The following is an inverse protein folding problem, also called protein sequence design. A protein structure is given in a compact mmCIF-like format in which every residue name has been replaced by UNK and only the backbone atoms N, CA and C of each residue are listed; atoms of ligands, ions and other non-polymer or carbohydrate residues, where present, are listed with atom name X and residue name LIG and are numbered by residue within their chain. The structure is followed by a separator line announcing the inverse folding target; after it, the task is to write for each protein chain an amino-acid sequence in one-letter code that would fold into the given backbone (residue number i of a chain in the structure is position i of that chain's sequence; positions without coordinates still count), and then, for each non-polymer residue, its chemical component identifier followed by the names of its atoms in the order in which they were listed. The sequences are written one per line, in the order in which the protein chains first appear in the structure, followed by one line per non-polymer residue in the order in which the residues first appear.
data_IF_408248048773
#
_entry.id   IF_408248048773
#
_cell.length_a   1.000
_cell.length_b   1.000
_cell.length_c   1.000
_cell.angle_alpha   90.00
_cell.angle_beta   90.00
_cell.angle_gamma   90.00
#
_symmetry.space_group_name_H-M   'P 1'
#
loop_
_entity.id
_entity.type
_entity.pdbx_description
1 polymer ?
#
# COMPACT_ATOMS: atom_id res chain seq x y z
N UNK A 1 -16.00 -8.14 13.86
CA UNK A 1 -14.73 -8.48 13.52
C UNK A 1 -14.06 -8.65 12.20
N UNK A 2 -15.23 -9.20 11.09
CA UNK A 2 -14.55 -9.67 9.97
C UNK A 2 -13.62 -8.45 8.65
N UNK A 3 -14.11 -7.35 8.80
CA UNK A 3 -14.13 -6.15 8.33
C UNK A 3 -12.99 -5.40 8.47
N UNK A 4 -12.36 -5.40 9.82
CA UNK A 4 -11.09 -5.17 10.22
C UNK A 4 -10.17 -6.06 9.74
N UNK A 5 -10.41 -7.34 9.98
CA UNK A 5 -9.38 -8.17 9.49
C UNK A 5 -9.26 -8.12 7.51
N UNK A 6 -10.19 -7.92 7.77
CA UNK A 6 -10.31 -7.44 5.36
C UNK A 6 -8.98 -6.77 4.94
N UNK A 7 -9.73 -5.40 6.06
CA UNK A 7 -8.80 -4.32 6.04
C UNK A 7 -7.43 -3.96 6.12
N UNK A 8 -7.06 -4.62 7.11
CA UNK A 8 -6.01 -5.00 7.92
C UNK A 8 -4.73 -5.69 6.57
N UNK A 9 -5.19 -6.69 5.64
CA UNK A 9 -4.75 -7.65 5.39
C UNK A 9 -4.93 -6.76 3.83
N UNK A 10 -5.77 -6.07 3.11
CA UNK A 10 -5.58 -5.08 2.10
C UNK A 10 -4.42 -4.51 2.75
N UNK A 11 -4.33 -3.56 3.68
CA UNK A 11 -3.30 -2.16 3.86
C UNK A 11 -2.24 -3.05 3.76
N UNK A 12 -1.80 -4.27 4.23
CA UNK A 12 -0.63 -4.85 4.18
C UNK A 12 -0.13 -5.24 3.11
N UNK A 13 -1.07 -5.75 1.72
CA UNK A 13 -0.84 -6.38 0.80
C UNK A 13 -0.55 -4.97 -0.60
N UNK A 14 -1.13 -3.72 -0.04
CA UNK A 14 -0.72 -2.80 -0.82
C UNK A 14 0.22 -2.18 -0.55
N UNK A 15 0.99 -1.90 0.62
CA UNK A 15 2.19 -1.13 1.71
C UNK A 15 3.38 -2.42 0.73
N UNK A 16 3.03 -3.29 0.81
CA UNK A 16 4.17 -4.48 0.09
C UNK A 16 4.42 -4.57 -1.04
N UNK A 17 3.01 -4.16 -2.03
CA UNK A 17 2.89 -4.45 -3.33
C UNK A 17 3.82 -3.20 -3.70
N UNK A 18 3.79 -1.79 -2.90
CA UNK A 18 4.27 -0.54 -3.46
C UNK A 18 5.57 -0.66 -3.31
N UNK A 19 6.04 -1.65 -2.42
CA UNK A 19 7.78 -1.28 -2.33
C UNK A 19 8.30 -2.35 -3.18
N UNK A 20 7.37 -3.47 -3.24
CA UNK A 20 7.73 -4.26 -4.63
C UNK A 20 8.41 -4.16 -5.90
N UNK A 21 7.20 -3.20 -6.13
CA UNK A 21 7.01 -2.82 -7.92
C UNK A 21 8.61 -1.06 -7.41
N UNK A 22 8.20 -0.66 -6.42
CA UNK A 22 9.22 0.01 -6.61
C UNK A 22 10.87 -0.27 -6.22
N UNK A 23 11.48 -0.99 -5.75
CA UNK A 23 12.18 -2.23 -5.87
C UNK A 23 12.45 -2.34 -7.69
N UNK A 24 11.90 -3.15 -8.16
CA UNK A 24 11.70 -3.65 -9.35
C UNK A 24 11.97 -2.97 -10.42
N UNK A 25 11.46 -1.56 -10.30
CA UNK A 25 11.47 -0.17 -11.23
C UNK A 25 12.92 -0.03 -11.32
N UNK A 26 13.78 0.06 -9.92
CA UNK A 26 14.76 0.85 -9.64
C UNK A 26 15.70 -0.37 -9.45
N UNK A 27 16.03 -2.08 -9.15
CA UNK A 27 16.37 -2.66 -10.29
C UNK A 27 16.79 -3.01 -12.03
N UNK A 28 15.45 -2.54 -12.56
CA UNK A 28 15.33 -2.28 -14.10
C UNK A 28 16.23 -0.90 -14.38
N UNK A 29 16.00 0.39 -13.50
CA UNK A 29 16.95 1.29 -13.61
C UNK A 29 18.68 1.04 -13.91
N UNK A 30 18.87 0.32 -12.66
CA UNK A 30 20.10 -0.24 -12.55
C UNK A 30 20.63 -0.99 -13.67
N UNK A 31 20.34 -2.08 -13.82
CA UNK A 31 20.65 -2.52 -14.65
C UNK A 31 20.98 -2.15 -16.43
N UNK A 32 19.60 -1.39 -16.72
CA UNK A 32 19.49 -0.21 -17.70
C UNK A 32 21.24 0.56 -17.86
N UNK A 33 21.41 1.06 -16.38
CA UNK A 33 22.80 1.90 -16.10
C UNK A 33 24.20 1.01 -16.91
N UNK A 34 24.65 -0.28 -16.92
CA UNK A 34 25.48 -0.93 -17.40
C UNK A 34 25.83 -1.79 -16.37
N UNK A 35 26.87 -2.88 -16.50
CA UNK A 35 27.51 -3.93 -15.89
C UNK A 35 27.65 -3.30 -14.55
N UNK A 36 28.41 -2.17 -14.09
CA UNK A 36 29.06 -1.43 -12.77
C UNK A 36 27.71 -1.83 -11.95
N UNK A 37 26.49 -1.57 -12.21
CA UNK A 37 25.48 -1.66 -11.18
C UNK A 37 24.75 -2.78 -11.07
N UNK A 38 25.24 -3.79 -11.38
CA UNK A 38 24.65 -5.42 -10.97
C UNK A 38 24.83 -5.63 -9.79
N UNK A 39 26.17 -5.35 -9.19
CA UNK A 39 26.34 -5.85 -7.80
C UNK A 39 25.15 -4.45 -6.63
N UNK A 40 24.88 -3.50 -7.19
CA UNK A 40 24.06 -2.21 -6.36
C UNK A 40 22.56 -2.80 -6.45
N UNK A 41 22.36 -3.31 -7.91
CA UNK A 41 20.76 -3.91 -7.91
C UNK A 41 20.77 -5.32 -7.29
N UNK A 42 21.60 -5.75 -7.20
CA UNK A 42 21.12 -7.02 -6.04
C UNK A 42 21.43 -6.70 -4.48
N UNK A 43 21.86 -5.59 -3.88
CA UNK A 43 22.03 -4.83 -2.57
C UNK A 43 20.89 -4.11 -2.61
N UNK A 44 20.56 -3.44 -3.21
CA UNK A 44 19.36 -2.62 -3.57
C UNK A 44 18.32 -3.59 -3.15
N UNK A 45 18.05 -4.72 -3.83
CA UNK A 45 16.76 -5.99 -3.81
C UNK A 45 16.54 -6.63 -2.47
N UNK A 46 18.39 -7.01 -2.14
CA UNK A 46 18.16 -7.73 -1.03
C UNK A 46 17.99 -6.45 0.03
N UNK A 47 18.35 -5.49 0.78
CA UNK A 47 17.61 -4.32 0.88
C UNK A 47 16.21 -4.10 0.93
N UNK A 48 15.86 -4.12 -0.03
CA UNK A 48 13.86 -4.08 0.03
C UNK A 48 13.29 -5.00 0.71
N UNK A 49 14.15 -6.24 0.88
CA UNK A 49 12.83 -7.53 1.38
C UNK A 49 12.68 -7.31 3.26
N UNK A 50 13.57 -6.51 4.01
CA UNK A 50 13.21 -6.35 5.11
C UNK A 50 12.37 -4.97 5.79
N UNK A 51 12.28 -4.00 4.31
CA UNK A 51 11.69 -3.06 3.90
C UNK A 51 10.18 -3.13 3.50
N UNK A 52 9.78 -4.53 3.20
CA UNK A 52 8.73 -4.87 2.54
C UNK A 52 7.78 -5.19 3.68
N UNK A 53 8.60 -6.05 4.22
CA UNK A 53 7.56 -6.79 6.09
C UNK A 53 7.61 -5.37 6.67
N UNK A 54 8.50 -4.46 7.31
CA UNK A 54 8.19 -3.47 7.83
C UNK A 54 6.98 -2.27 7.29
N UNK A 55 7.26 -2.13 5.85
CA UNK A 55 5.97 -1.33 5.54
C UNK A 55 4.65 -2.25 5.50
N UNK A 56 4.64 -3.27 5.05
CA UNK A 56 3.23 -4.53 5.22
C UNK A 56 2.77 -4.23 6.65
N UNK A 57 3.69 -4.52 7.81
CA UNK A 57 3.52 -4.34 8.75
C UNK A 57 2.62 -2.84 9.67
N UNK A 58 3.32 -1.90 8.87
CA UNK A 58 3.06 -0.19 9.11
C UNK A 58 1.79 0.18 8.34
N UNK A 59 1.79 -0.17 7.13
CA UNK A 59 0.46 0.05 6.83
C UNK A 59 -1.06 -0.91 7.04
N UNK A 60 -0.66 -2.21 7.34
CA UNK A 60 -1.46 -3.09 8.08
C UNK A 60 -2.24 -2.22 9.39
N UNK A 61 -1.21 -1.50 10.46
CA UNK A 61 -1.67 -0.97 11.16
C UNK A 61 -2.35 0.27 11.34
N UNK A 62 -2.08 1.01 9.89
CA UNK A 62 -2.85 2.45 9.50
C UNK A 62 -4.02 2.12 9.54
N UNK A 63 -4.06 1.14 8.31
CA UNK A 63 -5.82 0.74 7.93
C UNK A 63 -6.35 0.26 8.21
N UNK A 64 -6.00 -0.30 9.58
CA UNK A 64 -6.36 -0.75 10.81
C UNK A 64 -6.87 0.13 11.90
N UNK A 65 -5.99 1.07 12.38
CA UNK A 65 -5.75 2.39 13.30
C UNK A 65 -6.98 3.37 12.37
N UNK A 66 -7.12 3.71 11.29
CA UNK A 66 -8.14 4.65 10.42
C UNK A 66 -9.16 3.41 10.22
N UNK A 67 -9.55 2.81 10.36
CA UNK A 67 -11.20 1.99 10.29
C UNK A 67 -11.44 2.48 11.88
N UNK A 68 -10.73 2.11 12.41
CA UNK A 68 -10.99 2.02 14.18
C UNK A 68 -11.33 3.62 14.44
N UNK A 69 -10.87 4.60 14.08
CA UNK A 69 -10.50 6.65 14.93
C UNK A 69 -12.00 7.24 13.78
N UNK A 70 -11.79 7.16 12.63
CA UNK A 70 -12.36 7.74 11.40
C UNK A 70 -12.65 6.72 10.59
N UNK A 71 -13.12 5.65 10.85
CA UNK A 71 -14.33 4.84 9.54
C UNK A 71 -14.55 5.86 8.07
N UNK A 72 -15.32 7.29 8.67
CA UNK A 72 -15.59 8.28 7.09
C UNK A 72 -14.46 8.10 6.11
N UNK A 73 -13.53 7.83 6.61
CA UNK A 73 -12.48 8.31 5.43
C UNK A 73 -12.00 7.49 4.74
N UNK A 74 -12.64 6.30 4.94
CA UNK A 74 -12.67 4.81 4.11
C UNK A 74 -13.67 4.50 3.28
N UNK A 75 -15.14 5.17 4.02
CA UNK A 75 -16.14 4.49 3.42
C UNK A 75 -17.06 5.52 2.34
N UNK A 76 -16.14 6.58 1.97
CA UNK A 76 -16.78 7.82 0.95
C UNK A 76 -17.35 7.45 -0.48
N UNK A 77 -16.78 5.91 -1.12
CA UNK A 77 -17.46 5.44 -1.93
C UNK A 77 -18.56 4.86 -1.92
N UNK A 78 -19.85 5.50 -2.49
CA UNK A 78 -21.25 4.70 -2.30
C UNK A 78 -22.61 5.33 -2.04
N UNK A 79 -22.77 6.50 -1.90
CA UNK A 79 -24.18 6.78 -1.44
C UNK A 79 -24.23 7.76 -2.70
N UNK A 80 -24.99 7.22 -3.70
CA UNK A 80 -25.62 8.69 -4.44
C UNK A 80 -26.52 8.99 -3.68
N UNK A 81 -25.95 10.77 -4.15
CA UNK A 81 -27.13 11.73 -3.08
C UNK A 81 -28.24 11.88 -3.79
N UNK A 82 -29.12 10.56 -3.63
CA UNK A 82 -30.69 10.99 -3.62
C UNK A 82 -31.06 12.33 -3.30
N UNK A 83 -31.17 12.98 -4.18
CA UNK A 83 -31.91 14.44 -4.57
C UNK A 83 -33.25 14.11 -4.32
N UNK A 84 -33.96 13.58 -3.06
CA UNK A 84 -35.08 13.84 -2.41
C UNK A 84 -35.44 14.85 -1.88
N UNK A 85 -35.53 16.26 -3.12
CA UNK A 85 -36.08 17.45 -2.97
C UNK A 85 -37.57 17.58 -3.37
N UNK A 86 -38.50 16.99 -3.15
CA UNK A 86 -39.96 17.23 -3.49
C UNK A 86 -40.14 17.94 -2.01
N UNK A 87 -39.90 19.25 -1.90
CA UNK A 87 -39.76 19.86 -1.27
C UNK A 87 -40.67 21.75 -1.79
N UNK A 88 -41.57 21.44 -2.46
CA UNK A 88 -42.44 22.90 -2.41
C UNK A 88 -43.37 22.89 -3.61
#
# INVERSE_FOLDING_TARGET
GDTLKTNSIAGAITGALGIVLSAIILAGLLFYSGEDFFGVAKIALAAHIPVIFIEAVISAFIVSFIFRVKPEMLHHLGTPHHNDGSHA
#
